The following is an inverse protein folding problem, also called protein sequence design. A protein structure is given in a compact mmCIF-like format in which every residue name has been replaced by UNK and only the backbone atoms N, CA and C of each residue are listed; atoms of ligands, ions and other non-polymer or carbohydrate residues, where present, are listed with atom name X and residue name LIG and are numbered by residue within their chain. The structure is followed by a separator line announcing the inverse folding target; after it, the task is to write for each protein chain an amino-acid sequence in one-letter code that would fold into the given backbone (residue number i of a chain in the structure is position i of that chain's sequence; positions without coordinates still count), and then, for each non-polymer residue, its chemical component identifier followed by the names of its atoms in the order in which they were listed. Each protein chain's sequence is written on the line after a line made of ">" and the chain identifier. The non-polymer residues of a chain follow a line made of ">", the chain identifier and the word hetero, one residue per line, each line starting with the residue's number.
data_IF_471472696732
#
_entry.id   IF_471472696732
#
_cell.length_a   1.000
_cell.length_b   1.000
_cell.length_c   1.000
_cell.angle_alpha   90.00
_cell.angle_beta   90.00
_cell.angle_gamma   90.00
#
_symmetry.space_group_name_H-M   'P 1'
#
loop_
_entity.id
_entity.type
_entity.pdbx_description
1 polymer ?
#
# COMPACT_ATOMS: atom_id res chain seq x y z
N UNK A 1 10.20 40.93 -10.02
CA UNK A 1 9.06 41.37 -10.18
C UNK A 1 8.27 39.93 -10.86
N UNK A 2 7.63 39.66 -9.59
CA UNK A 2 6.67 38.40 -9.90
C UNK A 2 5.53 38.88 -10.59
N UNK A 3 5.24 38.57 -11.74
CA UNK A 3 3.94 38.94 -12.48
C UNK A 3 2.33 38.50 -12.05
N UNK A 4 1.82 38.86 -11.06
CA UNK A 4 0.09 38.61 -10.94
C UNK A 4 -0.59 38.70 -11.87
N UNK A 5 -0.90 37.42 -12.42
CA UNK A 5 -1.97 37.30 -13.63
C UNK A 5 -2.62 36.10 -13.44
N UNK A 6 -3.71 36.05 -12.70
CA UNK A 6 -4.93 35.31 -13.84
C UNK A 6 -4.93 33.69 -12.81
N UNK A 7 -5.64 33.87 -11.55
CA UNK A 7 -6.83 32.78 -10.56
C UNK A 7 -7.98 33.08 -11.49
N UNK A 8 -8.51 31.77 -11.79
CA UNK A 8 -9.11 31.36 -11.66
C UNK A 8 -10.34 30.85 -10.56
N UNK A 9 -10.67 32.00 -9.81
CA UNK A 9 -12.21 31.85 -8.70
C UNK A 9 -13.03 30.67 -9.30
N UNK A 10 -12.82 29.58 -8.96
CA UNK A 10 -14.16 28.37 -8.31
C UNK A 10 -13.44 26.93 -7.70
N UNK A 11 -14.33 26.94 -6.37
CA UNK A 11 -13.94 25.88 -5.43
C UNK A 11 -12.90 25.46 -4.59
N UNK A 12 -13.64 26.23 -3.20
CA UNK A 12 -12.93 26.84 -2.30
C UNK A 12 -12.67 25.51 -1.56
N UNK A 13 -11.46 25.47 -1.12
CA UNK A 13 -10.57 24.39 0.30
C UNK A 13 -9.42 23.77 -0.28
N UNK A 14 -10.11 22.84 -1.64
CA UNK A 14 -8.68 22.39 -2.27
C UNK A 14 -7.42 22.57 -2.91
N UNK A 15 -7.54 24.22 -3.52
CA UNK A 15 -6.86 24.88 -4.28
C UNK A 15 -5.57 25.76 -3.21
N UNK A 16 -5.87 26.13 -2.15
CA UNK A 16 -5.45 26.90 -1.30
C UNK A 16 -4.16 25.81 -0.88
N UNK A 17 -4.59 24.79 -0.31
CA UNK A 17 -3.25 23.89 0.51
C UNK A 17 -3.19 23.14 -0.83
N UNK A 18 -3.07 22.64 -1.79
CA UNK A 18 -2.00 22.35 -2.73
C UNK A 18 -0.50 23.39 -3.26
N UNK A 19 -1.02 24.69 -3.32
CA UNK A 19 -0.23 25.82 -3.40
C UNK A 19 0.95 26.25 -2.21
N UNK A 20 0.29 25.51 -1.00
CA UNK A 20 1.35 25.50 -0.14
C UNK A 20 1.92 24.55 -0.23
N UNK A 21 1.32 23.20 -0.05
CA UNK A 21 2.25 21.90 -0.15
C UNK A 21 3.49 22.26 -1.21
N UNK A 22 2.81 22.24 -2.06
CA UNK A 22 3.84 22.54 -3.69
C UNK A 22 5.26 23.88 -2.85
N UNK A 23 5.01 24.55 -2.75
CA UNK A 23 5.37 25.71 -1.84
C UNK A 23 6.33 25.13 -0.89
N UNK A 24 6.06 24.55 0.27
CA UNK A 24 6.63 24.17 1.34
C UNK A 24 7.69 23.22 0.76
N UNK A 25 7.86 22.01 -0.30
CA UNK A 25 8.65 21.27 -0.39
C UNK A 25 9.77 22.16 -1.16
N UNK A 26 9.53 22.75 -2.12
CA UNK A 26 10.41 23.74 -2.32
C UNK A 26 11.28 24.31 -1.85
N UNK A 27 10.49 25.08 -0.98
CA UNK A 27 11.35 25.77 0.23
C UNK A 27 12.46 25.04 0.86
N UNK A 28 11.88 23.94 1.71
CA UNK A 28 12.66 22.77 2.30
C UNK A 28 13.82 22.41 0.79
N UNK A 29 13.74 22.07 -0.63
CA UNK A 29 14.32 21.64 -1.36
C UNK A 29 15.49 23.07 -1.74
N UNK A 30 15.04 23.93 -1.99
CA UNK A 30 15.95 25.02 -1.97
C UNK A 30 16.83 25.85 -0.87
N UNK A 31 16.61 24.94 -0.14
CA UNK A 31 17.44 25.27 1.57
C UNK A 31 18.27 23.98 2.00
N UNK A 32 17.97 23.10 0.87
CA UNK A 32 18.80 21.58 1.05
C UNK A 32 18.18 20.71 2.47
N UNK A 33 17.27 20.50 2.55
CA UNK A 33 16.53 20.21 4.21
C UNK A 33 15.88 18.69 3.44
N UNK A 34 15.54 18.78 2.25
CA UNK A 34 15.05 17.45 1.60
C UNK A 34 15.36 17.47 0.15
N UNK A 35 15.94 16.36 -0.10
CA UNK A 35 16.27 15.77 -1.66
C UNK A 35 15.49 14.84 -2.05
N UNK A 36 15.74 14.38 -3.58
CA UNK A 36 15.23 13.33 -4.44
C UNK A 36 15.13 13.78 -5.90
N UNK A 37 15.06 12.24 -6.67
CA UNK A 37 15.09 12.47 -8.07
C UNK A 37 14.22 13.03 -8.93
N UNK A 38 13.05 13.75 -8.08
CA UNK A 38 11.67 14.32 -8.53
C UNK A 38 11.73 15.91 -8.06
N UNK A 39 12.55 16.32 -7.23
CA UNK A 39 12.77 17.67 -6.46
C UNK A 39 13.23 18.88 -7.95
N UNK A 40 13.95 18.65 -8.51
CA UNK A 40 14.65 19.51 -9.57
C UNK A 40 12.99 19.32 -10.22
N UNK A 41 12.59 18.37 -10.96
CA UNK A 41 11.31 18.56 -12.36
C UNK A 41 10.14 19.25 -11.36
N UNK A 42 9.91 19.13 -9.75
CA UNK A 42 8.91 19.79 -9.10
C UNK A 42 9.10 21.24 -9.32
N UNK A 43 10.33 21.93 -8.53
CA UNK A 43 10.86 22.98 -8.29
C UNK A 43 11.45 24.10 -8.93
N UNK A 44 12.26 23.30 -9.51
CA UNK A 44 12.92 24.41 -10.69
C UNK A 44 12.57 23.75 -12.37
N UNK A 45 12.41 23.08 -12.45
CA UNK A 45 12.04 22.94 -14.27
C UNK A 45 10.77 22.48 -14.63
N UNK A 46 10.03 22.61 -13.36
CA UNK A 46 8.36 22.39 -13.41
C UNK A 46 7.75 21.62 -14.42
N UNK A 47 8.50 20.49 -14.66
CA UNK A 47 8.37 19.42 -15.38
C UNK A 47 7.51 17.95 -14.97
N UNK A 48 7.30 18.29 -13.62
CA UNK A 48 6.46 17.27 -12.80
C UNK A 48 5.55 18.10 -12.64
N UNK A 49 3.89 17.86 -13.11
CA UNK A 49 2.22 18.00 -12.93
C UNK A 49 1.67 17.50 -11.97
N UNK A 50 1.04 18.07 -11.52
CA UNK A 50 -0.49 17.59 -10.22
C UNK A 50 -1.70 17.74 -11.15
N UNK A 51 -2.48 16.97 -11.53
CA UNK A 51 -3.64 16.78 -12.33
C UNK A 51 -4.78 17.11 -10.63
N UNK A 52 -5.83 15.92 -11.44
CA UNK A 52 -6.66 16.00 -10.48
C UNK A 52 -6.45 14.87 -9.29
N UNK A 53 -6.62 15.99 -7.83
CA UNK A 53 -6.86 15.03 -6.38
C UNK A 53 -7.96 13.49 -6.64
N UNK A 54 -7.29 12.53 -6.24
CA UNK A 54 -8.16 11.76 -6.17
C UNK A 54 -8.61 11.39 -4.83
N UNK A 55 -8.21 11.77 -3.87
CA UNK A 55 -8.37 11.31 -2.36
C UNK A 55 -9.56 12.44 -1.68
N UNK A 56 -10.34 11.18 -0.97
CA UNK A 56 -11.35 11.39 -0.34
C UNK A 56 -11.15 12.17 1.31
N UNK A 57 -10.02 11.89 1.57
CA UNK A 57 -9.85 12.21 2.89
C UNK A 57 -8.74 13.30 3.01
N UNK A 58 -8.20 14.19 3.89
CA UNK A 58 -7.42 15.06 4.28
C UNK A 58 -5.80 14.69 4.14
N UNK A 59 -5.64 13.82 4.87
CA UNK A 59 -4.31 13.20 5.82
C UNK A 59 -3.65 12.34 4.76
N UNK A 60 -4.07 11.95 3.39
CA UNK A 60 -3.58 11.15 2.74
C UNK A 60 -3.94 11.31 1.29
N UNK A 61 -2.74 12.37 0.53
CA UNK A 61 -3.45 13.02 -0.77
C UNK A 61 -2.90 12.41 -2.09
N UNK A 62 -4.03 11.54 -3.06
CA UNK A 62 -3.43 11.24 -4.23
C UNK A 62 -3.13 11.99 -5.40
N UNK A 63 -2.80 12.65 -6.11
CA UNK A 63 -2.76 13.37 -7.56
C UNK A 63 -2.37 12.80 -8.45
N UNK A 64 -3.58 13.00 -9.35
CA UNK A 64 -2.85 12.13 -11.05
C UNK A 64 -1.73 13.28 -11.58
N UNK A 65 -0.82 12.93 -11.85
CA UNK A 65 0.00 13.97 -12.35
C UNK A 65 0.77 13.36 -13.68
N UNK A 66 1.64 13.39 -14.57
CA UNK A 66 2.54 13.71 -15.45
C UNK A 66 3.96 14.38 -15.24
N UNK A 67 4.63 13.19 -15.10
CA UNK A 67 5.99 13.92 -14.96
C UNK A 67 7.21 13.31 -16.80
N UNK A 68 7.95 14.43 -17.20
CA UNK A 68 8.58 13.95 -18.20
C UNK A 68 7.93 13.44 -19.31
N UNK A 69 6.52 13.54 -19.48
CA UNK A 69 5.62 13.40 -20.45
C UNK A 69 5.04 11.86 -20.01
N UNK A 70 5.27 11.61 -18.97
CA UNK A 70 4.83 10.12 -18.59
C UNK A 70 3.72 10.19 -17.47
N UNK A 71 2.58 9.48 -17.80
CA UNK A 71 1.68 9.76 -16.75
C UNK A 71 2.03 8.59 -15.21
N UNK A 72 1.42 9.27 -14.22
CA UNK A 72 1.74 8.98 -13.00
C UNK A 72 1.01 9.64 -11.88
N UNK A 73 0.77 8.58 -10.75
CA UNK A 73 0.30 9.11 -9.42
C UNK A 73 1.07 9.33 -8.54
N UNK A 74 1.08 11.09 -8.26
CA UNK A 74 1.84 11.62 -7.30
C UNK A 74 1.13 11.47 -5.56
N UNK A 75 1.54 10.16 -4.46
CA UNK A 75 1.07 10.37 -3.70
C UNK A 75 2.12 10.98 -2.14
N UNK A 76 1.06 12.01 -1.35
CA UNK A 76 1.65 12.95 -0.20
C UNK A 76 0.96 12.50 0.95
N UNK A 77 1.74 12.31 2.05
CA UNK A 77 1.35 12.34 2.97
C UNK A 77 0.97 13.59 3.36
N UNK A 78 -0.06 14.11 4.30
CA UNK A 78 -0.25 15.55 4.87
C UNK A 78 0.07 15.27 6.18
N UNK A 79 0.83 16.55 6.74
CA UNK A 79 0.73 16.71 8.13
C UNK A 79 -0.40 17.06 8.64
N UNK A 80 -0.71 15.91 10.00
CA UNK A 80 -2.35 16.24 10.57
C UNK A 80 -1.74 17.58 11.75
N UNK A 81 -2.41 18.43 11.69
CA UNK A 81 -3.34 19.02 12.69
C UNK A 81 -4.10 17.97 13.65
N UNK A 82 -3.32 17.41 14.48
CA UNK A 82 -3.85 16.71 15.81
C UNK A 82 -5.80 16.63 15.37
N UNK A 83 -6.59 16.34 15.13
CA UNK A 83 -7.61 16.01 15.65
C UNK A 83 -7.96 14.73 16.52
N UNK A 84 -8.19 14.62 17.61
CA UNK A 84 -8.35 13.47 18.24
C UNK A 84 -9.57 12.84 18.17
N UNK A 85 -9.18 11.35 17.73
CA UNK A 85 -10.20 10.45 17.73
C UNK A 85 -10.45 10.15 20.19
N UNK A 86 -11.66 9.99 20.36
CA UNK A 86 -11.62 9.89 21.41
C UNK A 86 -11.66 8.51 21.82
N UNK A 87 -10.61 8.25 22.61
CA UNK A 87 -10.61 6.76 23.53
C UNK A 87 -9.52 6.37 24.11
N UNK A 88 -9.28 6.90 25.12
CA UNK A 88 -8.67 6.58 26.11
C UNK A 88 -7.01 6.05 26.49
N UNK A 89 -6.21 7.30 26.80
CA UNK A 89 -5.04 6.72 27.85
C UNK A 89 -3.36 6.75 26.76
N UNK A 90 -2.95 7.75 26.89
CA UNK A 90 -1.31 8.02 27.05
C UNK A 90 -0.47 7.18 26.60
N UNK A 91 -0.02 7.37 25.61
CA UNK A 91 1.16 6.73 25.07
C UNK A 91 1.64 8.89 24.97
N UNK A 92 3.20 9.21 25.39
CA UNK A 92 3.13 10.36 25.12
C UNK A 92 3.12 11.01 23.21
N UNK A 93 2.32 11.08 22.81
CA UNK A 93 2.45 12.01 21.31
C UNK A 93 4.16 12.33 20.42
N UNK A 94 4.98 11.34 20.07
CA UNK A 94 6.03 12.13 19.40
C UNK A 94 4.79 12.33 18.05
N UNK A 95 5.19 13.90 18.06
CA UNK A 95 5.55 14.74 17.45
C UNK A 95 6.83 14.05 15.82
N UNK A 96 6.19 13.86 15.40
CA UNK A 96 7.19 13.39 14.11
C UNK A 96 7.11 14.32 12.97
N UNK A 97 8.12 15.21 13.64
CA UNK A 97 8.85 16.43 13.01
C UNK A 97 9.34 15.53 11.67
N UNK A 98 8.85 15.68 10.32
CA UNK A 98 9.51 14.45 9.26
C UNK A 98 10.37 14.86 8.55
N UNK A 99 11.19 15.81 8.97
CA UNK A 99 12.67 15.82 8.47
C UNK A 99 13.39 16.18 9.41
N UNK A 100 13.25 16.10 10.98
CA UNK A 100 14.26 16.47 12.10
C UNK A 100 15.91 14.93 11.86
N UNK A 101 15.42 13.77 11.19
CA UNK A 101 16.23 13.00 11.11
C UNK A 101 16.98 12.40 9.80
N UNK A 102 17.98 12.24 9.49
CA UNK A 102 19.17 12.76 10.64
C UNK A 102 19.81 14.03 10.92
N UNK A 103 20.03 13.77 12.24
CA UNK A 103 20.73 15.62 12.14
C UNK A 103 21.96 15.79 11.55
N UNK A 104 22.33 17.31 11.49
CA UNK A 104 23.53 17.68 10.42
C UNK A 104 24.75 17.54 11.65
N UNK A 105 25.95 16.38 10.63
CA UNK A 105 26.97 15.80 11.13
C UNK A 105 26.25 14.65 10.98
N UNK A 106 25.59 13.82 10.78
CA UNK A 106 25.34 12.52 10.69
C UNK A 106 26.25 12.05 9.66
N UNK A 107 26.98 11.02 9.58
CA UNK A 107 27.83 10.14 8.46
C UNK A 107 27.05 9.14 8.01
N UNK A 108 27.39 8.91 6.88
CA UNK A 108 27.13 7.38 5.75
C UNK A 108 26.69 6.64 6.64
N UNK A 109 27.82 6.10 7.23
CA UNK A 109 27.91 5.29 8.41
C UNK A 109 27.01 5.03 9.38
N UNK A 110 26.79 5.88 10.11
CA UNK A 110 25.96 6.40 11.02
C UNK A 110 24.04 6.47 10.78
N UNK A 111 24.33 6.69 9.46
CA UNK A 111 23.29 6.93 8.79
C UNK A 111 22.42 4.91 8.65
N UNK A 112 23.51 4.59 8.10
CA UNK A 112 23.21 2.88 7.82
C UNK A 112 22.88 2.40 9.15
N UNK A 113 23.17 2.33 9.88
CA UNK A 113 23.30 2.19 11.42
C UNK A 113 21.38 2.74 11.83
N UNK A 114 21.32 3.66 11.79
CA UNK A 114 20.12 3.88 11.96
C UNK A 114 19.26 3.32 10.94
N UNK A 115 19.26 3.49 9.89
CA UNK A 115 18.19 2.23 9.28
C UNK A 115 18.06 1.58 9.15
N UNK A 116 19.19 0.62 9.59
CA UNK A 116 18.88 -1.25 10.00
C UNK A 116 18.60 -1.33 11.72
N UNK A 117 18.80 -0.38 12.33
CA UNK A 117 17.99 -0.08 13.86
C UNK A 117 16.64 -0.01 13.30
N UNK A 118 16.21 0.67 12.49
CA UNK A 118 14.81 1.17 12.14
C UNK A 118 13.95 -0.01 11.64
N UNK A 119 14.76 -0.71 10.55
CA UNK A 119 14.68 -2.29 9.97
C UNK A 119 14.29 -3.05 11.01
N UNK A 120 15.34 -3.73 12.07
CA UNK A 120 15.22 -4.25 13.03
C UNK A 120 14.13 -4.21 13.82
N UNK A 121 13.58 -2.79 14.70
CA UNK A 121 12.36 -2.29 15.01
C UNK A 121 11.40 -2.73 14.15
N UNK A 122 10.96 -2.47 12.95
CA UNK A 122 10.23 -3.16 12.23
C UNK A 122 10.04 -4.62 11.78
N UNK A 123 10.96 -4.88 11.27
CA UNK A 123 10.51 -6.61 10.76
C UNK A 123 11.01 -7.05 11.54
N UNK A 124 11.83 -6.97 12.85
CA UNK A 124 11.90 -8.13 13.67
C UNK A 124 13.94 -8.31 13.36
N UNK A 125 14.39 -9.60 13.72
CA UNK A 125 15.88 -9.72 13.44
C UNK A 125 15.77 -10.81 12.33
N UNK A 126 15.77 -10.09 11.17
CA UNK A 126 16.23 -10.40 9.71
C UNK A 126 17.18 -10.81 9.43
N UNK A 127 18.06 -12.22 8.72
CA UNK A 127 19.13 -12.46 8.36
C UNK A 127 19.46 -11.62 7.02
N UNK A 128 18.63 -10.62 6.43
CA UNK A 128 18.84 -9.92 4.96
C UNK A 128 18.48 -8.76 5.16
N UNK A 129 18.28 -8.44 6.33
CA UNK A 129 18.25 -6.56 6.97
C UNK A 129 19.46 -5.95 6.22
N UNK A 130 20.79 -6.82 5.88
CA UNK A 130 21.75 -5.60 5.83
C UNK A 130 21.66 -5.31 3.88
N UNK A 131 21.23 -6.31 3.47
CA UNK A 131 20.76 -6.07 1.91
C UNK A 131 19.58 -5.15 1.86
N UNK A 132 18.55 -5.06 2.44
CA UNK A 132 17.79 -4.35 2.43
C UNK A 132 18.19 -2.77 2.55
N UNK A 133 19.20 -2.61 3.43
CA UNK A 133 19.82 -1.01 4.07
C UNK A 133 20.68 -0.93 2.99
N UNK A 134 21.27 -1.59 2.55
CA UNK A 134 21.93 -1.37 1.40
C UNK A 134 21.43 -1.26 -0.27
N UNK A 135 20.08 -1.67 -0.47
CA UNK A 135 19.51 -1.18 -1.60
C UNK A 135 18.84 -0.03 -1.76
N UNK A 136 18.17 0.47 -0.14
CA UNK A 136 17.44 1.70 0.26
C UNK A 136 18.58 3.13 0.09
N UNK A 137 19.74 2.68 1.00
CA UNK A 137 21.06 3.73 0.01
C UNK A 137 21.13 4.06 -1.18
N UNK A 138 21.29 3.17 -2.40
CA UNK A 138 21.13 3.02 -3.48
C UNK A 138 19.82 3.98 -4.01
N UNK A 139 19.20 3.91 -3.56
CA UNK A 139 17.56 4.47 -3.50
C UNK A 139 17.32 5.75 -2.92
N UNK A 140 17.98 5.87 -1.99
CA UNK A 140 17.97 7.43 -1.10
C UNK A 140 19.09 8.59 -1.60
N UNK A 141 20.45 7.61 -2.77
CA UNK A 141 21.35 8.37 -3.78
C UNK A 141 20.76 8.29 -4.70
N UNK A 142 19.89 9.82 -4.97
CA UNK A 142 19.16 10.54 -6.05
C UNK A 142 19.41 11.10 -7.63
N UNK A 143 20.89 11.71 -6.71
CA UNK A 143 21.56 12.11 -8.43
C UNK A 143 22.57 11.53 -8.49
N UNK A 144 22.94 9.94 -7.90
CA UNK A 144 23.63 8.84 -8.42
C UNK A 144 24.70 9.12 -7.97
N UNK A 145 25.69 9.93 -7.71
CA UNK A 145 26.68 10.18 -7.24
C UNK A 145 27.39 9.49 -6.44
N UNK A 146 26.77 8.42 -6.10
CA UNK A 146 27.26 7.67 -5.08
C UNK A 146 27.76 7.97 -3.77
N UNK A 147 27.30 8.50 -3.39
CA UNK A 147 27.01 9.16 -2.08
C UNK A 147 25.84 10.01 -1.54
N UNK A 148 25.54 9.78 0.24
CA UNK A 148 23.96 10.51 0.30
C UNK A 148 23.81 11.37 1.12
N UNK A 149 23.55 12.22 0.70
CA UNK A 149 23.99 13.79 1.15
C UNK A 149 22.79 13.59 2.41
N UNK A 150 22.70 14.88 3.38
CA UNK A 150 21.72 15.20 4.07
C UNK A 150 20.56 15.23 3.84
N UNK A 151 20.01 15.82 3.06
CA UNK A 151 18.95 16.09 2.16
C UNK A 151 18.90 15.14 2.06
N UNK A 152 19.02 13.92 0.73
CA UNK A 152 18.74 12.76 0.61
C UNK A 152 18.27 11.67 1.86
N UNK A 153 19.28 11.50 2.71
CA UNK A 153 19.29 11.27 4.34
C UNK A 153 17.61 11.41 4.77
N UNK A 154 18.05 12.55 4.97
CA UNK A 154 16.35 13.02 5.54
C UNK A 154 14.81 12.56 4.82
N UNK A 155 15.21 12.54 3.48
CA UNK A 155 13.56 12.04 2.45
C UNK A 155 13.94 10.64 2.69
N UNK A 156 15.21 10.35 2.60
CA UNK A 156 14.79 8.65 2.95
C UNK A 156 14.70 8.19 3.81
N UNK A 157 14.79 8.73 5.10
CA UNK A 157 14.66 8.49 5.93
C UNK A 157 12.80 8.81 6.38
N UNK A 158 12.24 10.05 6.22
CA UNK A 158 10.56 10.17 6.34
C UNK A 158 10.13 8.87 5.30
N UNK A 159 10.31 8.45 3.73
CA UNK A 159 10.13 8.01 3.71
C UNK A 159 9.82 6.09 3.91
N UNK A 160 10.77 5.95 4.65
CA UNK A 160 10.88 4.51 5.19
C UNK A 160 9.85 4.67 6.65
N UNK A 161 9.41 5.94 6.98
CA UNK A 161 8.22 5.82 8.08
C UNK A 161 6.91 4.73 7.24
N UNK A 162 6.51 5.08 5.74
CA UNK A 162 5.30 4.45 4.70
C UNK A 162 6.02 3.39 4.47
N UNK A 163 5.22 2.21 5.20
CA UNK A 163 4.82 0.65 5.01
C UNK A 163 4.96 0.65 3.15
N UNK A 164 3.72 1.68 2.70
CA UNK A 164 3.74 1.80 1.20
C UNK A 164 5.09 1.68 0.58
N UNK A 165 5.97 2.62 1.08
CA UNK A 165 6.88 2.98 0.13
C UNK A 165 7.82 1.96 0.36
N UNK A 166 8.41 1.25 1.75
CA UNK A 166 9.58 0.00 2.11
C UNK A 166 8.75 -1.02 0.87
N UNK A 167 7.38 -1.18 1.01
CA UNK A 167 7.27 -2.39 0.35
C UNK A 167 7.59 -2.15 -1.59
N UNK A 168 7.04 -0.94 -1.54
CA UNK A 168 7.62 -0.74 -2.89
C UNK A 168 8.81 -0.81 -3.53
N UNK A 169 9.99 -0.64 -2.82
CA UNK A 169 11.26 -0.91 -2.95
C UNK A 169 11.65 -2.41 -2.59
N UNK A 170 11.03 -3.22 -1.42
CA UNK A 170 11.63 -4.60 -1.33
C UNK A 170 10.61 -5.10 -2.76
N UNK A 171 9.70 -5.00 -3.51
CA UNK A 171 8.68 -5.30 -4.23
C UNK A 171 8.58 -5.17 -5.63
N UNK A 172 9.96 -3.70 -5.91
CA UNK A 172 10.22 -3.30 -6.98
C UNK A 172 10.20 -4.15 -8.30
N UNK A 173 10.94 -5.10 -8.23
CA UNK A 173 11.28 -6.09 -9.20
C UNK A 173 9.71 -7.11 -10.03
N UNK A 174 8.70 -6.97 -8.96
CA UNK A 174 7.32 -7.66 -8.98
C UNK A 174 6.69 -7.14 -9.79
N UNK A 175 5.40 -7.62 -10.75
CA UNK A 175 4.64 -7.04 -11.63
C UNK A 175 3.55 -6.38 -10.78
N UNK A 176 3.26 -7.33 -10.10
CA UNK A 176 2.23 -6.47 -8.97
C UNK A 176 1.84 -5.07 -8.47
N UNK A 177 3.44 -4.89 -8.11
CA UNK A 177 3.82 -3.74 -7.79
C UNK A 177 4.05 -2.36 -8.62
N UNK A 178 3.28 -1.17 -8.15
CA UNK A 178 3.62 0.00 -9.01
C UNK A 178 5.26 0.33 -8.73
N UNK A 179 5.40 0.70 -10.21
CA UNK A 179 6.66 0.89 -10.57
C UNK A 179 6.92 2.89 -9.59
N UNK A 180 7.95 3.01 -8.81
CA UNK A 180 8.52 4.15 -7.90
C UNK A 180 9.43 4.78 -8.90
N UNK A 181 8.58 5.59 -9.26
CA UNK A 181 9.49 6.87 -10.44
C UNK A 181 10.17 7.82 -10.18
N UNK A 182 9.88 7.69 -8.74
CA UNK A 182 11.26 8.62 -8.14
C UNK A 182 10.00 9.79 -6.42
N UNK A 183 10.97 10.44 -6.07
CA UNK A 183 10.61 11.42 -4.82
C UNK A 183 10.97 12.35 -4.28
N UNK A 184 10.60 13.25 -3.78
CA UNK A 184 11.04 14.49 -3.26
C UNK A 184 10.67 14.82 -2.04
N UNK A 185 11.35 14.85 -1.07
CA UNK A 185 10.70 14.33 0.77
C UNK A 185 10.37 13.20 0.93
N UNK A 186 8.88 13.61 1.29
CA UNK A 186 8.09 12.45 1.70
C UNK A 186 7.16 12.61 0.57
N UNK A 187 7.24 13.08 -0.58
CA UNK A 187 6.02 12.98 -1.57
C UNK A 187 6.82 12.30 -2.60
N UNK A 188 6.16 10.70 -3.20
CA UNK A 188 6.98 10.43 -4.35
C UNK A 188 5.53 10.23 -5.40
N UNK A 189 6.73 9.68 -6.66
CA UNK A 189 5.59 9.34 -7.79
C UNK A 189 5.55 7.69 -8.36
N UNK A 190 4.47 7.21 -8.17
CA UNK A 190 4.63 6.01 -9.27
C UNK A 190 3.75 6.11 -10.32
N UNK A 191 4.21 5.03 -11.01
CA UNK A 191 2.90 4.68 -12.40
C UNK A 191 1.79 4.94 -12.34
N UNK A 192 1.38 5.34 -13.56
CA UNK A 192 -0.37 5.61 -13.46
C UNK A 192 -1.06 3.72 -13.61
N UNK A 193 -1.99 3.74 -13.08
CA UNK A 193 -2.64 2.66 -13.12
C UNK A 193 -4.61 2.40 -13.52
N UNK A 194 -4.43 2.07 -14.85
CA UNK A 194 -5.52 2.16 -15.58
C UNK A 194 -6.63 2.34 -15.07
N UNK A 195 -7.28 0.94 -14.28
CA UNK A 195 -8.07 0.41 -13.80
C UNK A 195 -7.88 0.43 -12.07
N UNK A 196 -7.84 1.31 -11.34
CA UNK A 196 -8.01 1.82 -9.78
C UNK A 196 -8.81 0.68 -8.37
N UNK A 197 -9.68 0.24 -9.25
CA UNK A 197 -10.26 -1.13 -8.64
C UNK A 197 -10.57 -2.28 -9.35
N UNK A 198 -10.50 -3.63 -8.26
CA UNK A 198 -10.78 -4.83 -8.97
C UNK A 198 -11.73 -4.81 -9.61
N UNK A 199 -13.44 -4.37 -8.97
CA UNK A 199 -14.52 -4.38 -9.06
C UNK A 199 -15.47 -2.99 -8.16
N UNK A 200 -16.59 -3.02 -8.91
CA UNK A 200 -17.14 -1.97 -8.18
C UNK A 200 -17.21 -0.74 -9.16
N UNK A 201 -18.17 -0.12 -8.67
CA UNK A 201 -18.01 1.64 -9.90
C UNK A 201 -17.86 2.55 -8.45
N UNK A 202 -16.90 3.67 -8.96
CA UNK A 202 -16.70 4.60 -8.01
C UNK A 202 -18.21 5.99 -8.52
N UNK A 203 -19.19 5.81 -7.80
CA UNK A 203 -20.64 6.52 -8.12
C UNK A 203 -20.45 7.53 -6.98
N UNK A 204 -20.76 9.09 -7.95
CA UNK A 204 -21.15 10.10 -7.09
C UNK A 204 -21.74 10.06 -5.95
N UNK A 205 -21.83 9.91 -4.95
CA UNK A 205 -22.60 9.75 -3.26
C UNK A 205 -24.01 10.39 -3.83
N UNK A 206 -24.44 11.05 -4.58
CA UNK A 206 -26.17 11.50 -4.80
C UNK A 206 -26.79 10.18 -5.70
N UNK A 207 -25.88 9.63 -6.60
CA UNK A 207 -26.27 8.01 -7.27
C UNK A 207 -26.25 7.30 -5.88
N UNK A 208 -25.78 7.11 -5.54
CA UNK A 208 -25.34 5.96 -4.18
C UNK A 208 -26.56 5.79 -3.17
N UNK A 209 -27.20 6.88 -3.42
CA UNK A 209 -28.55 6.93 -2.08
C UNK A 209 -29.61 6.18 -2.76
N UNK A 210 -29.96 6.50 -4.29
CA UNK A 210 -30.84 5.82 -4.87
C UNK A 210 -30.60 4.55 -5.29
N UNK A 211 -29.45 3.86 -4.99
CA UNK A 211 -29.47 1.84 -5.41
C UNK A 211 -29.75 1.31 -4.04
N UNK A 212 -30.41 0.09 -4.83
CA UNK A 212 -31.15 -0.47 -3.35
C UNK A 212 -29.97 -1.59 -3.29
N UNK A 213 -29.52 -1.66 -1.90
CA UNK A 213 -28.84 -2.44 -1.37
C UNK A 213 -28.17 -3.97 -2.02
N UNK A 214 -29.51 -4.39 -2.54
CA UNK A 214 -29.47 -5.63 -3.07
C UNK A 214 -29.21 -5.48 -3.99
N UNK A 215 -29.13 -4.59 -5.38
CA UNK A 215 -28.61 -4.23 -6.99
C UNK A 215 -27.39 -3.96 -6.87
N UNK A 216 -26.79 -3.11 -5.77
CA UNK A 216 -25.30 -2.97 -5.65
C UNK A 216 -24.18 -4.16 -5.85
N UNK A 217 -24.56 -5.32 -5.40
CA UNK A 217 -24.13 -5.95 -5.66
C UNK A 217 -23.47 -6.93 -7.20
N UNK A 218 -24.79 -6.54 -7.50
CA UNK A 218 -24.84 -6.95 -8.88
C UNK A 218 -24.66 -5.62 -9.49
N UNK A 219 -25.12 -4.99 -9.53
CA UNK A 219 -24.16 -3.78 -10.54
C UNK A 219 -22.58 -3.43 -10.44
N UNK A 220 -21.34 -3.85 -9.22
CA UNK A 220 -20.59 -3.98 -8.99
C UNK A 220 -19.71 -5.13 -9.70
N UNK A 221 -20.76 -6.05 -10.07
CA UNK A 221 -19.68 -7.30 -11.07
C UNK A 221 -20.40 -7.32 -12.35
N UNK A 222 -21.24 -6.28 -12.96
CA UNK A 222 -21.59 -6.10 -14.09
C UNK A 222 -20.39 -5.28 -15.26
N UNK A 223 -19.26 -5.04 -14.36
CA UNK A 223 -18.19 -4.10 -14.97
C UNK A 223 -17.09 -5.28 -14.69
N UNK A 224 -17.05 -6.00 -14.87
CA UNK A 224 -15.71 -7.13 -14.85
C UNK A 224 -15.15 -7.73 -16.13
N UNK A 225 -14.39 -7.65 -16.06
CA UNK A 225 -13.58 -8.03 -17.35
C UNK A 225 -14.14 -9.82 -17.97
N UNK A 226 -13.38 -10.38 -18.82
CA UNK A 226 -13.82 -11.63 -19.57
C UNK A 226 -13.02 -12.90 -18.38
N UNK A 227 -13.82 -13.93 -18.28
CA UNK A 227 -13.45 -15.30 -17.23
C UNK A 227 -11.61 -14.95 -17.28
N UNK A 228 -11.73 -15.39 -18.38
CA UNK A 228 -10.01 -15.86 -18.66
C UNK A 228 -9.01 -14.27 -18.13
N UNK A 229 -9.46 -13.43 -18.19
CA UNK A 229 -8.61 -12.00 -18.13
C UNK A 229 -8.80 -11.93 -16.15
N UNK A 230 -9.53 -11.90 -15.34
CA UNK A 230 -10.53 -12.23 -13.94
C UNK A 230 -9.49 -13.19 -13.70
N UNK A 231 -9.16 -14.61 -14.24
CA UNK A 231 -8.35 -15.58 -13.65
C UNK A 231 -6.46 -15.04 -13.51
N UNK A 232 -6.82 -14.27 -14.96
CA UNK A 232 -5.43 -13.60 -14.48
C UNK A 232 -4.81 -12.99 -13.13
N UNK A 233 -5.98 -11.42 -13.30
CA UNK A 233 -5.59 -10.81 -12.41
C UNK A 233 -5.60 -11.91 -10.82
N UNK A 234 -6.69 -12.85 -11.09
CA UNK A 234 -6.37 -13.52 -9.36
C UNK A 234 -5.17 -14.15 -8.98
N UNK A 235 -4.33 -15.13 -10.21
CA UNK A 235 -3.15 -15.39 -10.13
C UNK A 235 -2.46 -14.42 -10.03
N UNK A 236 -2.60 -12.81 -10.09
CA UNK A 236 -1.43 -12.14 -9.61
C UNK A 236 -1.31 -11.61 -8.43
N UNK A 237 -3.03 -11.79 -7.80
CA UNK A 237 -3.13 -11.80 -6.56
C UNK A 237 -2.61 -12.91 -5.17
N UNK A 238 -2.58 -13.55 -5.91
CA UNK A 238 -2.35 -14.83 -5.31
C UNK A 238 -0.60 -14.98 -5.05
N UNK A 239 0.03 -14.43 -6.37
CA UNK A 239 1.83 -14.31 -6.63
C UNK A 239 2.06 -13.37 -5.14
N UNK A 240 0.83 -12.15 -5.39
CA UNK A 240 1.59 -11.09 -4.54
C UNK A 240 1.17 -11.49 -2.93
N UNK A 241 0.52 -12.31 -2.53
CA UNK A 241 -0.15 -13.02 -1.57
C UNK A 241 1.27 -13.80 -1.10
N UNK A 242 1.55 -14.41 -2.00
CA UNK A 242 2.83 -15.24 -1.55
C UNK A 242 4.06 -14.64 -1.43
N UNK A 243 4.39 -13.34 -2.63
CA UNK A 243 5.47 -12.86 -2.02
C UNK A 243 5.96 -12.05 -0.63
N UNK A 244 4.43 -11.34 -0.12
CA UNK A 244 3.94 -10.84 1.00
C UNK A 244 4.54 -11.51 2.22
N UNK A 245 4.54 -12.63 2.18
CA UNK A 245 4.12 -14.02 3.39
C UNK A 245 5.50 -14.71 3.39
N UNK A 246 6.04 -15.05 2.37
CA UNK A 246 7.67 -15.62 2.38
C UNK A 246 8.70 -14.73 2.11
N UNK A 247 8.83 -13.65 1.60
CA UNK A 247 9.22 -12.32 1.62
C UNK A 247 10.54 -12.45 1.98
N UNK A 248 12.15 -12.39 1.47
CA UNK A 248 13.44 -12.60 2.35
C UNK A 248 12.99 -11.36 3.56
N UNK A 249 12.24 -10.45 3.72
CA UNK A 249 12.27 -9.80 5.07
C UNK A 249 11.63 -9.91 6.20
N UNK A 250 10.65 -10.90 5.91
CA UNK A 250 9.63 -11.23 6.87
C UNK A 250 8.38 -11.31 6.45
N UNK A 251 7.35 -11.93 7.47
CA UNK A 251 5.98 -12.04 7.28
C UNK A 251 5.60 -9.97 7.23
N UNK A 252 4.70 -10.27 6.20
CA UNK A 252 3.53 -9.10 5.87
C UNK A 252 2.25 -9.31 5.95
N UNK A 253 1.44 -8.87 6.55
CA UNK A 253 -0.08 -8.62 7.02
C UNK A 253 -0.97 -7.88 6.45
N UNK A 254 -2.11 -8.12 5.38
CA UNK A 254 -2.90 -7.50 4.76
C UNK A 254 -3.88 -7.17 5.44
N UNK A 255 -3.85 -5.83 5.80
CA UNK A 255 -4.75 -5.01 7.23
C UNK A 255 -6.10 -4.26 6.51
N UNK A 256 -5.91 -4.41 5.33
CA UNK A 256 -6.75 -3.68 4.20
C UNK A 256 -7.35 -4.40 2.99
N UNK A 257 -7.98 -5.84 2.86
CA UNK A 257 -8.03 -6.58 1.74
C UNK A 257 -9.57 -6.13 0.84
N UNK A 258 -9.47 -5.11 0.21
CA UNK A 258 -10.67 -4.53 -0.58
C UNK A 258 -10.31 -4.13 -2.02
N UNK A 259 -11.44 -4.31 -2.56
CA UNK A 259 -11.40 -4.26 -4.05
C UNK A 259 -10.77 -2.92 -4.60
N UNK A 260 -11.12 -1.77 -3.58
CA UNK A 260 -10.56 -0.46 -4.33
C UNK A 260 -9.00 -0.15 -4.05
N UNK A 261 -8.38 -1.31 -3.30
CA UNK A 261 -6.94 -1.27 -2.96
C UNK A 261 -6.19 -2.26 -4.20
N UNK A 262 -6.84 -3.02 -5.18
CA UNK A 262 -6.11 -3.53 -5.86
C UNK A 262 -6.65 -2.92 -6.99
N UNK A 263 -5.70 -2.56 -8.18
CA UNK A 263 -6.35 -2.12 -9.46
C UNK A 263 -5.35 -3.54 -10.74
N UNK A 264 -5.13 -3.19 -11.86
CA UNK A 264 -4.99 -4.04 -12.88
C UNK A 264 -4.84 -2.61 -14.03
N UNK A 265 -3.58 -3.25 -14.91
CA UNK A 265 -3.40 -2.53 -16.20
C UNK A 265 -4.38 -3.21 -17.86
N UNK A 266 -3.94 -2.39 -18.80
CA UNK A 266 -4.77 -2.86 -20.23
C UNK A 266 -4.39 -4.26 -20.48
N UNK A 267 -3.24 -4.76 -19.66
CA UNK A 267 -2.68 -5.99 -20.22
C UNK A 267 -3.57 -7.35 -19.10
N UNK A 268 -4.48 -6.62 -18.37
CA UNK A 268 -4.73 -7.43 -16.70
C UNK A 268 -3.77 -8.48 -15.85
N UNK A 269 -2.81 -7.70 -16.23
CA UNK A 269 -1.66 -7.09 -14.98
C UNK A 269 -2.31 -6.96 -13.37
N UNK A 270 -2.58 -7.47 -11.82
CA UNK A 270 -2.70 -6.93 -11.31
C UNK A 270 -1.36 -5.74 -10.88
N UNK A 271 -2.01 -5.32 -10.28
CA UNK A 271 -1.35 -3.78 -9.72
C UNK A 271 -1.96 -3.20 -8.00
N UNK A 272 -1.08 -3.56 -7.39
CA UNK A 272 -1.85 -2.85 -5.87
C UNK A 272 -1.34 -1.20 -5.86
N UNK A 273 -3.13 -0.71 -5.51
CA UNK A 273 -3.04 0.29 -5.64
C UNK A 273 -2.90 0.81 -4.56
N UNK A 274 -3.38 0.40 -3.15
CA UNK A 274 -2.86 1.09 -1.64
C UNK A 274 -2.21 -0.47 -0.62
N UNK A 275 -0.98 0.13 -0.43
CA UNK A 275 -0.48 -0.95 0.23
C UNK A 275 0.30 -0.56 1.88
N UNK A 276 -0.79 0.75 1.87
CA UNK A 276 -0.10 1.21 3.10
C UNK A 276 -0.91 0.30 4.42
N UNK A 277 -1.80 0.26 4.64
CA UNK A 277 -2.57 -1.37 5.41
C UNK A 277 -1.72 -2.93 5.39
N UNK A 278 -1.04 -3.19 4.26
CA UNK A 278 0.13 -3.98 4.72
C UNK A 278 1.20 -3.45 5.72
N UNK A 279 1.37 -4.56 6.87
CA UNK A 279 2.15 -4.48 7.82
C UNK A 279 3.31 -5.43 8.36
N UNK A 280 3.92 -5.07 8.62
CA UNK A 280 5.10 -6.20 9.03
C UNK A 280 4.35 -6.98 10.47
N UNK A 281 4.04 -8.34 10.21
CA UNK A 281 3.70 -9.35 11.69
C UNK A 281 4.35 -8.59 12.95
N UNK A 282 5.62 -8.98 13.34
CA UNK A 282 6.29 -8.16 14.30
C UNK A 282 5.53 -6.80 14.97
N UNK A 283 5.17 -5.80 14.35
CA UNK A 283 5.22 -4.61 14.30
C UNK A 283 3.31 -4.77 14.85
N UNK A 284 3.01 -5.74 14.19
CA UNK A 284 1.31 -5.36 14.55
C UNK A 284 1.14 -6.04 15.58
N UNK A 285 2.31 -7.33 15.80
CA UNK A 285 1.77 -7.79 17.45
C UNK A 285 1.99 -6.97 18.65
N UNK A 286 3.18 -6.07 18.26
CA UNK A 286 3.32 -4.68 19.18
C UNK A 286 2.30 -3.61 19.47
N UNK A 287 1.63 -3.46 18.30
CA UNK A 287 0.76 -2.46 18.27
C UNK A 287 -0.94 -2.60 18.60
N UNK A 288 -0.96 -4.37 18.76
CA UNK A 288 -2.16 -5.09 19.69
C UNK A 288 -2.03 -5.68 21.08
N UNK A 289 -0.96 -6.33 21.00
CA UNK A 289 -0.86 -6.78 22.24
C UNK A 289 -1.29 -6.59 23.75
N UNK A 290 -1.25 -5.28 23.78
CA UNK A 290 -1.61 -4.59 25.57
C UNK A 290 -2.85 -3.56 24.92
N UNK A 291 -3.79 -3.58 23.39
CA UNK A 291 -5.19 -3.34 23.56
C UNK A 291 -5.87 -3.86 24.59
N UNK A 292 -6.96 -3.17 25.20
CA UNK A 292 -7.88 -3.61 25.86
C UNK A 292 -8.89 -3.85 25.18
N UNK A 293 -9.67 -4.63 25.39
CA UNK A 293 -10.51 -5.08 24.63
C UNK A 293 -11.72 -5.75 25.76
N UNK A 294 -12.93 -5.99 25.49
CA UNK A 294 -13.83 -6.50 26.33
C UNK A 294 -14.49 -7.52 25.37
N UNK A 295 -14.76 -7.89 23.89
CA UNK A 295 -14.76 -8.83 23.22
C UNK A 295 -13.86 -8.97 21.88
N UNK A 296 -13.79 -9.87 20.74
CA UNK A 296 -12.75 -10.53 20.10
C UNK A 296 -13.49 -8.82 18.87
N UNK A 297 -14.11 -8.56 18.76
CA UNK A 297 -14.93 -7.45 18.48
C UNK A 297 -13.93 -6.32 18.41
N UNK A 298 -13.23 -5.46 19.56
CA UNK A 298 -12.75 -4.67 19.44
C UNK A 298 -10.77 -4.79 19.38
N UNK A 299 -10.38 -6.31 18.98
CA UNK A 299 -9.46 -6.92 18.48
C UNK A 299 -9.17 -6.70 17.34
N UNK A 300 -9.64 -5.56 16.12
CA UNK A 300 -9.16 -5.08 15.22
C UNK A 300 -8.36 -4.27 14.65
N UNK A 301 -7.71 -4.21 14.14
CA UNK A 301 -6.79 -3.32 13.01
C UNK A 301 -6.69 -3.37 11.61
N UNK A 302 -7.02 -1.85 10.96
CA UNK A 302 -6.95 -2.06 10.02
C UNK A 302 -8.81 -2.01 9.75
N UNK A 303 -8.60 -2.66 8.47
CA UNK A 303 -10.36 -3.31 8.45
C UNK A 303 -10.54 -4.94 8.55
N UNK A 304 -9.48 -5.78 8.56
CA UNK A 304 -9.82 -7.06 8.43
C UNK A 304 -8.82 -7.83 9.33
N UNK A 305 -8.04 -7.39 9.91
CA UNK A 305 -6.89 -8.28 10.88
C UNK A 305 -7.32 -7.85 11.82
N UNK A 306 -7.61 -9.54 12.40
CA UNK A 306 -8.61 -9.63 13.59
C UNK A 306 -7.74 -10.58 14.80
N UNK A 307 -7.72 -10.36 16.19
CA UNK A 307 -6.70 -11.35 16.83
C UNK A 307 -7.83 -11.73 17.55
N UNK A 308 -7.71 -12.13 18.94
CA UNK A 308 -9.08 -12.53 20.10
C UNK A 308 -8.79 -11.58 21.14
N UNK A 309 -9.74 -11.72 22.08
CA UNK A 309 -9.77 -10.57 23.51
C UNK A 309 -9.37 -12.27 24.62
N UNK A 310 -8.14 -11.26 25.19
CA UNK A 310 -8.25 -12.51 26.53
C UNK A 310 -9.08 -12.06 27.51
N UNK A 311 -9.91 -12.85 27.98
CA UNK A 311 -11.20 -12.21 29.01
C UNK A 311 -10.39 -12.18 30.54
N UNK A 312 -9.19 -12.99 30.63
CA UNK A 312 -8.49 -13.22 31.63
C UNK A 312 -7.73 -11.72 32.03
N UNK A 313 -7.42 -11.43 31.06
CA UNK A 313 -6.26 -10.17 31.07
C UNK A 313 -6.81 -8.67 30.26
N UNK A 314 -8.56 -8.91 29.79
CA UNK A 314 -9.16 -8.02 29.37
C UNK A 314 -8.03 -7.37 27.96
N UNK A 315 -7.13 -7.80 27.72
CA UNK A 315 -6.43 -7.10 26.41
C UNK A 315 -6.95 -8.28 25.27
N UNK A 316 -5.92 -7.53 24.25
CA UNK A 316 -6.28 -8.40 22.63
C UNK A 316 -4.43 -9.21 23.09
N UNK A 317 -5.08 -10.28 21.98
CA UNK A 317 -3.99 -11.29 22.02
C UNK A 317 -2.84 -11.08 20.44
N UNK A 318 -1.60 -11.51 20.60
CA UNK A 318 -1.12 -10.81 19.71
C UNK A 318 -0.78 -11.48 17.90
N UNK A 319 -1.77 -12.55 18.17
CA UNK A 319 -1.75 -13.91 17.43
C UNK A 319 -3.53 -13.65 16.42
N UNK A 320 -3.15 -13.08 14.88
CA UNK A 320 -4.04 -12.85 13.82
C UNK A 320 -4.35 -14.24 13.59
N UNK A 321 -5.85 -14.14 14.06
CA UNK A 321 -6.64 -15.46 13.43
C UNK A 321 -6.72 -15.69 11.72
N UNK A 322 -6.37 -14.96 11.03
CA UNK A 322 -7.20 -15.35 9.50
C UNK A 322 -6.02 -14.85 8.23
N UNK A 323 -5.78 -15.60 7.96
CA UNK A 323 -4.20 -15.67 6.88
C UNK A 323 -4.17 -14.94 5.91
N UNK A 324 -3.26 -14.14 5.40
CA UNK A 324 -3.48 -13.48 3.92
C UNK A 324 -4.29 -14.08 2.37
N UNK A 325 -3.87 -15.36 2.65
CA UNK A 325 -4.74 -16.02 1.56
C UNK A 325 -5.87 -16.57 1.62
N UNK A 326 -6.79 -16.77 3.15
CA UNK A 326 -8.12 -16.76 3.36
C UNK A 326 -8.72 -15.20 3.04
N UNK A 327 -7.88 -14.42 3.42
CA UNK A 327 -8.65 -12.85 3.01
C UNK A 327 -8.97 -12.82 1.42
N UNK A 328 -7.69 -13.12 0.72
CA UNK A 328 -7.80 -12.93 -0.90
C UNK A 328 -8.61 -13.86 -1.65
N UNK A 329 -8.72 -14.66 -0.68
CA UNK A 329 -10.02 -16.16 -1.60
C UNK A 329 -11.09 -15.55 -1.21
N UNK A 330 -11.23 -14.92 0.09
CA UNK A 330 -12.85 -13.93 0.28
C UNK A 330 -13.30 -13.31 -0.72
N UNK A 331 -12.27 -12.42 -1.13
CA UNK A 331 -12.23 -11.23 -2.10
C UNK A 331 -12.39 -12.07 -3.24
N UNK A 332 -11.86 -13.18 -3.45
CA UNK A 332 -11.72 -13.58 -4.95
C UNK A 332 -13.00 -14.17 -5.00
N UNK A 333 -13.78 -14.87 -4.06
CA UNK A 333 -14.74 -16.13 -4.87
C UNK A 333 -15.84 -15.82 -5.61
N UNK A 334 -16.30 -14.35 -5.30
CA UNK A 334 -17.63 -13.69 -5.81
C UNK A 334 -17.14 -13.30 -7.47
N UNK A 335 -16.22 -12.22 -7.19
CA UNK A 335 -15.33 -12.08 -8.82
C UNK A 335 -14.97 -13.34 -9.54
N UNK A 336 -14.60 -14.84 -9.02
CA UNK A 336 -13.87 -15.98 -10.04
C UNK A 336 -15.57 -16.87 -9.97
N UNK A 337 -16.39 -17.36 -9.15
CA UNK A 337 -17.53 -17.58 -9.37
C UNK A 337 -18.33 -17.59 -10.50
N UNK A 338 -18.90 -16.03 -10.59
CA UNK A 338 -19.43 -15.32 -11.47
C UNK A 338 -18.46 -15.38 -12.94
N UNK A 339 -19.52 -16.08 -13.83
CA UNK A 339 -18.83 -16.70 -15.03
C UNK A 339 -17.81 -17.62 -15.20
N UNK A 340 -17.64 -18.05 -14.31
CA UNK A 340 -16.69 -19.29 -14.12
C UNK A 340 -17.25 -20.86 -15.81
N UNK A 341 -16.32 -21.11 -16.03
CA UNK A 341 -16.62 -21.95 -17.07
C UNK A 341 -17.38 -23.52 -16.18
N UNK A 342 -18.25 -24.27 -16.81
CA UNK A 342 -18.92 -25.54 -15.67
C UNK A 342 -17.72 -26.86 -15.83
N UNK A 343 -16.73 -26.61 -16.64
CA UNK A 343 -16.02 -28.03 -16.17
C UNK A 343 -15.08 -27.90 -14.65
N UNK A 344 -14.55 -26.33 -14.57
CA UNK A 344 -13.92 -26.10 -13.27
C UNK A 344 -14.37 -25.37 -12.09
N UNK A 345 -15.40 -24.93 -12.35
CA UNK A 345 -16.62 -23.95 -11.40
C UNK A 345 -16.55 -24.52 -10.16
N UNK A 346 -17.06 -26.11 -10.02
CA UNK A 346 -17.16 -27.18 -8.68
C UNK A 346 -15.85 -26.97 -8.41
N UNK A 347 -15.44 -27.62 -8.79
CA UNK A 347 -13.50 -27.83 -8.50
C UNK A 347 -12.95 -26.23 -7.51
N UNK A 348 -13.05 -24.93 -8.52
CA UNK A 348 -13.20 -23.75 -7.50
C UNK A 348 -13.89 -23.39 -6.81
N UNK A 349 -15.05 -23.66 -6.51
CA UNK A 349 -15.58 -23.23 -5.50
C UNK A 349 -15.49 -23.78 -4.45
N UNK A 350 -14.92 -25.35 -4.11
CA UNK A 350 -14.35 -26.12 -2.95
C UNK A 350 -13.03 -25.80 -2.25
N UNK A 351 -11.81 -25.20 -3.55
CA UNK A 351 -10.61 -24.75 -3.27
C UNK A 351 -10.95 -23.58 -2.52
N UNK A 352 -11.64 -22.43 -3.13
CA UNK A 352 -11.77 -21.59 -2.44
C UNK A 352 -12.19 -21.42 -1.22
N UNK A 353 -13.51 -22.11 -1.18
CA UNK A 353 -13.89 -22.43 0.34
C UNK A 353 -12.97 -22.79 1.59
N UNK A 354 -12.49 -23.63 0.87
CA UNK A 354 -11.31 -24.47 1.64
C UNK A 354 -9.78 -23.09 1.59
N UNK A 355 -9.88 -22.34 0.83
CA UNK A 355 -8.94 -21.44 1.17
C UNK A 355 -9.27 -20.09 1.95
N UNK A 356 -10.69 -20.26 2.06
CA UNK A 356 -11.56 -18.90 2.93
C UNK A 356 -11.52 -19.42 4.59
N UNK A 357 -11.46 -21.19 4.83
CA UNK A 357 -11.57 -21.90 6.01
C UNK A 357 -10.20 -21.51 6.66
N UNK A 358 -8.83 -21.53 5.79
CA UNK A 358 -7.72 -21.39 6.70
C UNK A 358 -7.68 -20.74 8.02
N UNK A 359 -7.29 -20.86 9.02
CA UNK A 359 -6.96 -20.33 10.39
C UNK A 359 -5.81 -20.76 10.70
N UNK A 360 -5.25 -19.62 11.64
CA UNK A 360 -3.39 -19.45 12.25
C UNK A 360 -3.03 -20.54 13.09
N UNK A 361 -2.98 -21.56 12.53
CA UNK A 361 -2.60 -22.55 13.85
C UNK A 361 -0.96 -22.94 13.76
N UNK A 362 0.12 -23.32 15.02
CA UNK A 362 0.92 -22.67 14.88
C UNK A 362 1.93 -24.00 14.08
N UNK A 363 1.45 -25.12 13.63
CA UNK A 363 2.20 -26.68 13.08
C UNK A 363 1.99 -27.06 11.75
N UNK A 364 1.38 -27.10 11.33
CA UNK A 364 0.24 -27.46 10.12
C UNK A 364 0.34 -26.18 8.68
N UNK A 365 0.50 -25.51 8.80
CA UNK A 365 -0.05 -24.25 8.24
C UNK A 365 0.66 -24.01 6.71
N UNK A 366 1.82 -24.10 6.96
CA UNK A 366 2.43 -23.56 5.55
C UNK A 366 2.62 -23.87 4.74
N UNK A 367 2.49 -25.85 4.78
CA UNK A 367 2.33 -26.85 3.87
C UNK A 367 0.88 -26.80 3.23
N UNK A 368 -0.16 -26.09 4.00
CA UNK A 368 -1.34 -26.22 3.81
C UNK A 368 -1.98 -25.11 2.62
N UNK A 369 -1.58 -23.78 3.45
CA UNK A 369 -1.07 -23.13 2.80
C UNK A 369 -0.63 -22.98 1.31
N UNK A 370 0.66 -23.17 1.32
CA UNK A 370 1.26 -23.43 -0.04
C UNK A 370 0.88 -24.66 -1.31
N UNK A 371 -0.09 -25.36 -0.34
CA UNK A 371 -0.94 -26.03 -1.37
C UNK A 371 -1.82 -25.59 -1.90
N UNK A 372 -2.53 -25.12 -1.10
CA UNK A 372 -3.81 -24.54 -1.60
C UNK A 372 -3.42 -23.47 -2.85
N UNK A 373 -2.75 -22.60 -2.35
CA UNK A 373 -2.07 -21.71 -3.17
C UNK A 373 -2.30 -22.07 -4.46
N UNK A 374 -0.80 -22.92 -4.53
CA UNK A 374 -0.37 -23.73 -5.68
C UNK A 374 -1.32 -24.07 -6.80
N UNK A 375 -2.69 -25.25 -5.69
CA UNK A 375 -3.76 -25.78 -6.34
C UNK A 375 -4.33 -24.96 -7.28
N UNK A 376 -5.10 -23.24 -6.72
CA UNK A 376 -5.53 -22.60 -7.50
C UNK A 376 -4.99 -21.98 -8.11
N UNK A 377 -3.85 -21.15 -7.80
CA UNK A 377 -2.80 -20.75 -9.18
C UNK A 377 -2.33 -22.03 -10.25
N UNK A 378 -2.75 -23.36 -10.13
CA UNK A 378 -2.75 -24.32 -11.35
C UNK A 378 -4.07 -24.31 -12.07
N UNK A 379 -5.11 -24.44 -11.17
CA UNK A 379 -6.07 -24.62 -11.92
C UNK A 379 -6.68 -23.26 -12.89
N UNK A 380 -6.04 -21.90 -11.95
CA UNK A 380 -7.08 -20.86 -12.90
C UNK A 380 -5.68 -20.90 -14.26
N UNK A 381 -4.62 -21.40 -14.27
CA UNK A 381 -3.55 -21.07 -15.27
C UNK A 381 -3.75 -22.13 -16.16
N UNK A 382 -4.14 -23.31 -15.58
CA UNK A 382 -4.65 -24.58 -16.86
C UNK A 382 -5.91 -23.70 -17.46
N UNK A 383 -7.17 -23.20 -17.54
CA UNK A 383 -7.90 -22.53 -17.76
C UNK A 383 -7.51 -21.26 -19.01
N UNK A 384 -6.50 -20.34 -18.76
CA UNK A 384 -5.93 -19.37 -19.40
C UNK A 384 -4.77 -19.71 -20.25
N UNK A 385 -4.20 -20.99 -19.92
CA UNK A 385 -2.93 -21.09 -21.05
C UNK A 385 -2.93 -21.66 -22.51
N UNK A 386 -5.04 -22.51 -22.52
CA UNK A 386 -5.39 -22.20 -24.05
C UNK A 386 -6.01 -21.30 -24.69
N UNK A 387 -6.23 -20.74 -24.09
CA UNK A 387 -6.83 -19.03 -24.68
C UNK A 387 -5.97 -18.54 -25.82
N UNK A 388 -5.92 -18.31 -26.79
CA UNK A 388 -4.91 -17.21 -27.40
C UNK A 388 -4.83 -15.56 -26.64
N UNK A 389 -5.17 -14.89 -25.63
CA UNK A 389 -5.61 -13.86 -25.45
C UNK A 389 -4.15 -13.75 -24.08
N UNK A 390 -3.13 -14.35 -23.84
CA UNK A 390 -2.23 -14.35 -23.15
C UNK A 390 -1.42 -12.96 -23.31
#
# INVERSE_FOLDING_TARGET
>A
MISSGYLPKDKGYSFNWFLYLFWEKCDKYKTGVIDGPACNSLCVTESLYFGKCLSTKPNNQMYLGIWDNLPGVVKCQMEQALHPDFGTELEPRKEIVLFDKPTRGTTVQKFKEMVYSLFKAKLGDQGNLSELVNLILTVADGDKDGQVSLGEAKSAWALLQLNEFLLMVILQDKEHTPKLMGFCGDLYVMESIEYTSLYGISLPWVIELFIPSGFRRSMDQLFTPSWPRKAKIAIGLLEFVEDVFHGPYGNFLMCDTSAKNLGYNDKYDLKMVDMRKIVPETNLKELIKDRHCESDLDCVYGTDCRTSCDQSTMKCTSEVIQPNLAKACQLLKDYLLLGAPSEIREELEKQLYSCIALKVTANQMEMEHSLILNNLKTLLWKKISYTNDS
#
